data_IF_171909905907
#
_entry.id   IF_171909905907
#
_cell.length_a   1.000
_cell.length_b   1.000
_cell.length_c   1.000
_cell.angle_alpha   90.00
_cell.angle_beta   90.00
_cell.angle_gamma   90.00
#
_symmetry.space_group_name_H-M   'P 1'
#
loop_
_entity.id
_entity.type
_entity.pdbx_description
1 polymer ?
#
# COMPACT_ATOMS: atom_id res chain seq x y z
N UNK A 1 4.91 10.55 10.54
CA UNK A 1 5.06 11.73 9.53
C UNK A 1 6.72 12.16 9.39
N UNK A 2 7.19 13.24 10.36
CA UNK A 2 7.71 14.14 9.92
C UNK A 2 9.42 13.69 9.18
N UNK A 3 9.73 11.63 10.03
CA UNK A 3 10.18 10.87 9.33
C UNK A 3 9.96 10.77 7.86
N UNK A 4 8.95 10.76 7.58
CA UNK A 4 8.39 10.42 5.79
C UNK A 4 9.32 11.78 4.97
N UNK A 5 8.32 12.92 5.73
CA UNK A 5 9.01 13.89 5.40
C UNK A 5 10.39 14.63 5.07
N UNK A 6 11.03 13.93 5.95
CA UNK A 6 12.10 14.75 6.07
C UNK A 6 13.25 13.35 5.28
N UNK A 7 12.52 12.32 4.60
CA UNK A 7 13.24 11.35 3.32
C UNK A 7 12.46 11.95 2.27
N UNK A 8 11.42 12.53 2.22
CA UNK A 8 11.09 13.27 0.87
C UNK A 8 11.50 14.52 0.67
N UNK A 9 12.18 15.59 1.64
CA UNK A 9 12.89 16.73 1.42
C UNK A 9 14.12 16.24 0.91
N UNK A 10 14.89 15.42 1.44
CA UNK A 10 15.89 14.45 1.10
C UNK A 10 16.31 14.05 -0.61
N UNK A 11 15.13 13.49 -0.62
CA UNK A 11 14.91 12.92 -2.17
C UNK A 11 15.04 14.06 -3.26
N UNK A 12 14.46 15.01 -2.62
CA UNK A 12 13.69 16.52 -3.68
C UNK A 12 14.92 17.68 -3.40
N UNK A 13 15.63 17.19 -2.79
CA UNK A 13 17.23 18.17 -2.36
C UNK A 13 18.13 17.76 -3.40
N UNK A 14 17.91 16.46 -3.97
CA UNK A 14 18.84 15.84 -4.93
C UNK A 14 18.34 15.55 -6.57
N UNK A 15 17.17 16.53 -6.89
CA UNK A 15 16.53 16.69 -7.99
C UNK A 15 15.66 15.75 -8.24
N UNK A 16 15.18 14.24 -7.22
CA UNK A 16 14.12 13.30 -7.72
C UNK A 16 13.05 13.62 -7.52
N UNK A 17 12.33 13.26 -8.39
CA UNK A 17 10.78 13.35 -8.13
C UNK A 17 10.17 12.52 -7.52
N UNK A 18 9.33 12.93 -6.27
CA UNK A 18 8.88 11.57 -5.12
C UNK A 18 7.80 11.09 -5.38
N UNK A 19 7.28 9.66 -5.17
CA UNK A 19 6.17 8.64 -5.62
C UNK A 19 5.36 8.76 -4.34
N UNK A 20 4.54 8.73 -3.55
CA UNK A 20 4.03 7.55 -2.26
C UNK A 20 3.54 6.68 -2.99
N UNK A 21 3.36 5.22 -2.14
CA UNK A 21 2.52 4.54 -2.81
C UNK A 21 1.77 3.82 -1.59
N UNK A 22 0.42 3.96 -1.40
CA UNK A 22 -0.17 3.04 0.03
C UNK A 22 -0.03 1.56 -0.08
N UNK A 23 -0.31 1.59 0.99
CA UNK A 23 -0.42 -0.28 0.93
C UNK A 23 -1.50 -0.92 1.21
N UNK A 24 -1.25 -1.71 0.60
CA UNK A 24 -2.13 -2.70 0.39
C UNK A 24 -2.09 -4.07 1.98
N UNK A 25 -3.34 -4.68 1.90
CA UNK A 25 -3.23 -5.27 3.45
C UNK A 25 -4.25 -6.43 3.03
N UNK A 26 -4.03 -7.68 3.70
CA UNK A 26 -5.41 -8.84 3.86
C UNK A 26 -6.47 -8.20 4.81
N UNK A 27 -6.64 -7.89 5.28
CA UNK A 27 -7.82 -7.35 6.54
C UNK A 27 -7.96 -5.81 5.61
N UNK A 28 -9.03 -5.08 5.56
CA UNK A 28 -10.35 -4.29 5.62
C UNK A 28 -11.69 -4.06 6.28
N UNK A 29 -11.46 -3.08 6.44
CA UNK A 29 -12.79 -2.56 7.44
C UNK A 29 -13.93 -2.82 6.70
N UNK A 30 -13.86 -2.84 5.33
CA UNK A 30 -15.10 -3.11 4.59
C UNK A 30 -15.59 -4.42 4.28
N UNK A 31 -15.08 -5.36 4.58
CA UNK A 31 -15.22 -6.87 4.33
C UNK A 31 -15.16 -7.87 5.39
N UNK A 32 -15.81 -8.96 5.69
CA UNK A 32 -15.29 -9.99 6.80
C UNK A 32 -14.08 -10.82 5.85
N UNK A 33 -13.17 -11.20 7.13
CA UNK A 33 -11.78 -11.48 6.51
C UNK A 33 -12.42 -13.31 6.26
N UNK A 34 -12.09 -13.82 5.20
CA UNK A 34 -12.01 -15.46 5.19
C UNK A 34 -11.81 -15.91 6.22
N UNK A 35 -11.93 -17.56 6.73
CA UNK A 35 -10.99 -18.41 7.32
C UNK A 35 -10.04 -18.38 7.39
N UNK A 36 -9.32 -18.19 6.16
CA UNK A 36 -7.99 -18.78 5.52
C UNK A 36 -7.06 -17.24 6.11
N UNK A 37 -7.72 -16.29 5.70
CA UNK A 37 -6.89 -15.12 6.28
C UNK A 37 -7.04 -14.79 7.67
N UNK A 38 -7.71 -15.02 8.67
CA UNK A 38 -7.38 -15.26 10.06
C UNK A 38 -6.39 -16.24 10.19
N UNK A 39 -6.36 -17.39 9.55
CA UNK A 39 -5.62 -18.67 9.90
C UNK A 39 -4.13 -18.10 9.08
N UNK A 40 -3.46 -17.30 8.30
CA UNK A 40 -2.36 -16.87 8.11
C UNK A 40 -2.07 -15.47 8.46
N UNK A 41 -3.14 -14.60 8.98
CA UNK A 41 -2.68 -13.67 9.31
C UNK A 41 -2.20 -13.02 10.73
N UNK A 42 -0.87 -12.45 10.59
CA UNK A 42 -0.05 -12.49 11.44
C UNK A 42 -0.81 -10.88 12.45
N UNK A 43 -0.99 -10.85 13.51
CA UNK A 43 -1.62 -9.49 13.98
C UNK A 43 -0.32 -9.25 15.14
N UNK A 44 -0.46 -7.72 15.67
CA UNK A 44 0.32 -7.27 16.64
C UNK A 44 -0.20 -7.92 17.85
N UNK A 45 1.10 -8.08 18.78
CA UNK A 45 0.59 -8.36 19.93
C UNK A 45 -0.20 -8.11 20.96
N UNK A 46 -0.18 -7.00 20.85
CA UNK A 46 -1.27 -6.48 21.37
C UNK A 46 -3.28 -6.31 20.76
N UNK A 47 -3.09 -7.18 19.71
CA UNK A 47 -4.25 -7.22 19.72
C UNK A 47 -4.99 -8.59 19.11
N UNK A 48 -6.06 -9.58 18.88
CA UNK A 48 -6.41 -10.42 18.07
C UNK A 48 -7.83 -10.27 17.13
N UNK A 49 -7.41 -8.85 17.09
CA UNK A 49 -9.00 -8.03 16.09
C UNK A 49 -8.41 -7.45 15.14
N UNK A 50 -8.76 -8.35 13.88
CA UNK A 50 -7.99 -8.02 12.72
C UNK A 50 -8.30 -6.83 11.94
N UNK A 51 -9.66 -6.20 12.36
CA UNK A 51 -9.84 -4.58 12.25
C UNK A 51 -9.40 -3.63 12.71
N UNK A 52 -8.16 -3.96 13.60
CA UNK A 52 -7.66 -3.37 14.50
C UNK A 52 -6.18 -2.80 13.30
N UNK A 53 -5.76 -3.95 13.22
CA UNK A 53 -4.42 -3.64 11.51
C UNK A 53 -5.11 -3.13 10.40
N UNK A 54 -6.31 -3.27 9.83
CA UNK A 54 -7.24 -3.03 8.94
C UNK A 54 -6.71 -1.41 8.81
N UNK A 55 -7.57 -0.94 10.39
CA UNK A 55 -8.20 0.37 10.61
C UNK A 55 -6.81 1.38 10.65
N UNK A 56 -5.62 0.57 11.28
CA UNK A 56 -4.57 1.23 11.16
C UNK A 56 -3.91 1.80 10.41
N UNK A 57 -3.77 0.42 9.38
CA UNK A 57 -3.33 0.39 7.72
C UNK A 57 -3.96 1.73 6.63
N UNK A 58 -5.75 1.64 6.93
CA UNK A 58 -6.42 2.51 6.38
C UNK A 58 -5.85 3.79 6.81
N UNK A 59 -5.81 4.48 8.25
CA UNK A 59 -5.73 5.85 8.74
C UNK A 59 -4.42 6.03 8.32
N UNK A 60 -3.03 5.23 8.14
CA UNK A 60 -1.90 5.21 7.43
C UNK A 60 -1.88 5.54 5.74
N UNK A 61 -2.71 5.04 5.34
CA UNK A 61 -2.72 5.42 4.08
C UNK A 61 -3.60 7.04 3.46
N UNK A 62 -4.65 7.00 4.60
CA UNK A 62 -5.36 8.26 4.12
C UNK A 62 -4.25 9.58 4.49
N UNK A 63 -3.37 9.30 5.56
CA UNK A 63 -2.35 10.57 5.60
C UNK A 63 -1.12 10.37 4.62
N UNK A 64 -1.11 8.99 3.51
CA UNK A 64 -0.09 8.87 2.68
C UNK A 64 -0.95 10.09 1.87
N UNK A 65 -1.88 9.58 1.21
CA UNK A 65 -2.83 10.78 0.31
C UNK A 65 -2.91 11.95 1.11
N UNK A 66 -2.94 12.41 1.81
CA UNK A 66 -3.02 13.60 2.50
C UNK A 66 -1.81 14.34 2.23
N UNK A 67 -0.66 13.75 2.52
CA UNK A 67 0.78 14.24 2.66
C UNK A 67 0.70 14.10 1.01
N UNK A 68 0.78 13.70 -0.07
CA UNK A 68 0.98 13.68 -1.62
C UNK A 68 -0.29 14.90 -2.09
N UNK A 69 -1.30 15.21 -1.30
CA UNK A 69 -2.01 16.33 -1.97
C UNK A 69 -1.33 17.39 -1.40
N UNK A 70 -0.65 17.49 -0.14
CA UNK A 70 -0.27 18.51 0.55
C UNK A 70 1.07 19.30 -0.04
N UNK A 71 2.07 17.99 -0.54
CA UNK A 71 3.04 18.32 -1.12
C UNK A 71 3.39 17.92 -2.62
N UNK A 72 1.95 18.25 -2.53
CA UNK A 72 2.15 17.91 -4.79
C UNK A 72 2.91 16.64 -5.25
N UNK A 73 2.97 15.61 -4.48
CA UNK A 73 3.92 14.28 -5.03
C UNK A 73 2.88 13.54 -5.78
N UNK A 74 3.66 12.67 -6.42
CA UNK A 74 3.08 11.94 -7.17
C UNK A 74 2.54 10.65 -6.33
N UNK A 75 1.25 10.38 -6.57
CA UNK A 75 0.55 9.17 -5.60
C UNK A 75 0.44 8.05 -6.75
N UNK A 76 0.79 6.61 -6.03
CA UNK A 76 0.24 5.66 -6.79
C UNK A 76 -0.47 4.71 -5.50
N UNK A 77 -1.97 4.85 -5.81
CA UNK A 77 -2.38 4.29 -5.11
C UNK A 77 -3.23 2.66 -5.20
N UNK A 78 -2.18 1.98 -4.43
CA UNK A 78 -1.97 0.67 -4.30
C UNK A 78 -3.19 -0.33 -3.05
N UNK A 79 -3.35 0.37 -2.45
CA UNK A 79 -4.11 0.06 -1.66
C UNK A 79 -5.59 0.02 -2.46
N UNK A 80 -6.75 1.06 -3.15
CA UNK A 80 -7.33 1.20 -3.61
C UNK A 80 -7.35 0.44 -4.67
N UNK A 81 -6.50 0.30 -5.70
CA UNK A 81 -6.46 -0.60 -6.73
C UNK A 81 -6.26 -1.90 -5.66
N UNK A 82 -6.12 -2.21 -5.19
CA UNK A 82 -5.15 -4.05 -4.48
C UNK A 82 -6.93 -4.26 -3.74
N UNK A 83 -7.94 -3.52 -3.41
CA UNK A 83 -9.03 -3.96 -3.21
C UNK A 83 -10.04 -4.37 -4.25
N UNK A 84 -9.81 -4.25 -5.16
CA UNK A 84 -10.69 -4.09 -6.59
C UNK A 84 -9.84 -5.88 -7.11
N UNK A 85 -7.92 -5.83 -7.00
CA UNK A 85 -7.34 -6.71 -8.13
C UNK A 85 -6.88 -7.82 -7.36
N UNK A 86 -7.03 -7.87 -5.94
CA UNK A 86 -6.16 -8.66 -5.21
C UNK A 86 -7.33 -10.00 -4.29
N UNK A 87 -8.40 -9.72 -5.10
CA UNK A 87 -9.93 -10.58 -4.82
C UNK A 87 -9.35 -11.93 -5.04
N UNK A 88 -10.00 -13.00 -3.90
CA UNK A 88 -10.04 -12.62 -2.69
C UNK A 88 -8.71 -12.85 -2.43
N UNK A 89 -8.72 -11.73 -0.93
CA UNK A 89 -7.05 -11.55 -0.76
C UNK A 89 -6.38 -12.32 0.15
N UNK A 90 -6.91 -13.99 0.32
CA UNK A 90 -6.11 -14.97 1.10
C UNK A 90 -5.74 -15.70 -0.15
N UNK A 91 -5.82 -15.23 -1.57
CA UNK A 91 -4.98 -16.01 -2.91
C UNK A 91 -3.62 -15.17 -2.67
N UNK A 92 -3.85 -14.08 -2.55
CA UNK A 92 -2.18 -13.04 -2.65
C UNK A 92 -1.16 -12.74 -1.74
N UNK A 93 -1.62 -12.96 -0.05
CA UNK A 93 -0.93 -12.75 0.90
C UNK A 93 -0.50 -13.98 1.14
N UNK A 94 0.72 -13.75 1.79
CA UNK A 94 1.25 -14.76 3.08
C UNK A 94 0.89 -14.54 4.00
N UNK A 95 1.26 -13.42 4.60
CA UNK A 95 0.96 -13.25 5.89
C UNK A 95 -0.56 -12.17 6.24
N UNK A 96 -0.59 -11.25 7.18
CA UNK A 96 -1.08 -9.90 7.00
C UNK A 96 -0.94 -9.08 6.35
N UNK A 97 0.72 -8.58 5.75
CA UNK A 97 0.98 -7.26 4.95
C UNK A 97 2.14 -8.33 4.17
N UNK A 98 2.81 -8.95 3.96
CA UNK A 98 3.23 -9.68 2.77
C UNK A 98 2.66 -10.53 1.64
N UNK A 99 3.20 -10.29 0.47
CA UNK A 99 2.50 -10.81 -0.74
C UNK A 99 3.23 -12.07 -1.11
N UNK A 100 2.36 -13.24 -1.50
CA UNK A 100 2.93 -14.16 -2.38
C UNK A 100 3.19 -13.78 -4.00
N UNK A 101 4.25 -14.77 -4.62
CA UNK A 101 4.75 -14.73 -5.78
C UNK A 101 3.16 -13.96 -6.60
N UNK A 102 2.15 -14.57 -6.79
CA UNK A 102 0.84 -14.09 -7.74
C UNK A 102 0.59 -12.58 -7.09
N UNK A 103 0.76 -12.20 -5.60
CA UNK A 103 -0.04 -11.03 -5.44
C UNK A 103 1.12 -10.16 -5.97
N UNK A 104 2.44 -10.56 -5.73
CA UNK A 104 3.79 -9.38 -6.29
C UNK A 104 4.09 -9.52 -7.99
N UNK A 105 3.13 -10.50 -8.45
CA UNK A 105 3.12 -10.28 -9.98
C UNK A 105 2.16 -9.50 -10.07
N UNK A 106 1.18 -9.16 -9.69
CA UNK A 106 0.09 -8.24 -10.34
C UNK A 106 0.51 -7.00 -9.55
N UNK A 107 0.90 -6.67 -8.58
CA UNK A 107 1.49 -5.56 -8.39
C UNK A 107 2.52 -4.85 -9.22
N UNK A 108 3.46 -5.49 -9.33
CA UNK A 108 4.54 -5.40 -10.18
C UNK A 108 4.42 -4.77 -11.56
N UNK A 109 3.33 -5.85 -12.47
CA UNK A 109 1.96 -5.27 -13.48
C UNK A 109 1.68 -3.95 -13.29
N UNK A 110 0.93 -3.93 -12.73
CA UNK A 110 0.24 -2.44 -12.10
C UNK A 110 1.23 -1.42 -12.08
N UNK A 111 2.04 -1.59 -10.68
CA UNK A 111 3.71 -0.25 -10.60
C UNK A 111 3.98 0.22 -12.10
N UNK A 112 4.66 -1.00 -12.47
CA UNK A 112 5.09 -0.84 -14.15
C UNK A 112 4.00 0.42 -15.05
N UNK A 113 3.08 -0.23 -15.41
CA UNK A 113 1.82 0.43 -15.95
C UNK A 113 1.76 1.85 -15.53
N UNK A 114 1.83 1.81 -14.44
CA UNK A 114 1.86 3.69 -13.39
C UNK A 114 2.71 4.36 -13.73
N UNK A 115 3.74 3.47 -14.22
CA UNK A 115 5.46 4.21 -14.02
C UNK A 115 6.22 4.51 -15.09
N UNK A 116 5.50 3.37 -16.45
CA UNK A 116 5.90 3.85 -17.75
C UNK A 116 5.60 5.44 -18.34
N UNK A 117 4.45 6.00 -17.93
CA UNK A 117 4.15 7.33 -18.35
C UNK A 117 5.01 8.29 -17.88
N UNK A 118 5.33 8.20 -16.70
CA UNK A 118 5.77 9.03 -15.49
C UNK A 118 7.63 9.06 -16.35
N UNK A 119 8.04 8.27 -16.25
CA UNK A 119 9.78 7.79 -17.40
C UNK A 119 9.37 8.01 -18.49
N UNK A 120 8.68 7.97 -19.07
CA UNK A 120 8.83 8.40 -20.66
C UNK A 120 8.41 10.06 -21.04
N UNK A 121 7.74 10.92 -20.14
CA UNK A 121 7.96 12.23 -20.01
C UNK A 121 9.29 12.73 -20.15
N UNK A 122 10.09 11.90 -19.89
CA UNK A 122 11.41 12.24 -19.54
C UNK A 122 12.78 12.07 -20.93
N UNK A 123 12.59 11.33 -21.89
CA UNK A 123 12.77 11.14 -23.04
C UNK A 123 12.06 12.16 -24.35
#
# INVERSE_FOLDING_TARGET
MKQIEKIIDGFEAIGSRVYLVTLPGLFSTKEKPSLKALKIGHLPTFTENPYVLATITEKFNQTLRALSLQRNLGLIDLEKWGMINLHPKDQYFTDSVHLNAKGLEKIGAFLADKLKPIIRSHY
#
